data_IF_548389757108
#
_entry.id   IF_548389757108
#
_cell.length_a   1.000
_cell.length_b   1.000
_cell.length_c   1.000
_cell.angle_alpha   90.00
_cell.angle_beta   90.00
_cell.angle_gamma   90.00
#
_symmetry.space_group_name_H-M   'P 1'
#
loop_
_entity.id
_entity.type
_entity.pdbx_description
1 polymer ?
#
# COMPACT_ATOMS: atom_id res chain seq x y z
N UNK A 1 8.75 -9.42 -0.99
CA UNK A 1 7.46 -8.83 -1.82
C UNK A 1 7.60 -7.82 -2.83
N UNK A 2 8.81 -6.70 -2.03
CA UNK A 2 9.02 -5.85 -3.40
C UNK A 2 9.16 -6.34 -4.57
N UNK A 3 10.34 -7.63 -4.32
CA UNK A 3 11.01 -7.65 -5.64
C UNK A 3 9.98 -8.45 -6.25
N UNK A 4 8.97 -9.24 -5.63
CA UNK A 4 7.94 -9.89 -6.13
C UNK A 4 7.04 -9.09 -7.44
N UNK A 5 6.67 -7.96 -6.50
CA UNK A 5 6.19 -6.72 -7.50
C UNK A 5 6.81 -6.43 -8.78
N UNK A 6 7.72 -6.01 -8.29
CA UNK A 6 8.86 -5.37 -9.80
C UNK A 6 8.82 -6.72 -10.74
N UNK A 7 9.06 -8.03 -10.22
CA UNK A 7 8.76 -8.95 -11.16
C UNK A 7 7.72 -9.27 -12.19
N UNK A 8 6.41 -9.45 -11.19
CA UNK A 8 5.16 -9.52 -11.64
C UNK A 8 3.92 -8.48 -12.50
N UNK A 9 4.82 -7.43 -12.06
CA UNK A 9 4.37 -5.98 -12.64
C UNK A 9 5.58 -4.88 -13.51
N UNK A 10 6.24 -5.49 -14.93
CA UNK A 10 6.79 -4.68 -15.13
C UNK A 10 6.39 -3.42 -15.30
N UNK A 11 7.53 -2.30 -15.18
CA UNK A 11 7.53 -1.39 -15.21
C UNK A 11 6.73 -0.08 -14.27
N UNK A 12 6.55 -1.07 -13.13
CA UNK A 12 6.35 -0.32 -11.69
C UNK A 12 7.93 0.16 -11.17
N UNK A 13 7.27 1.24 -10.65
CA UNK A 13 8.31 1.94 -10.00
C UNK A 13 7.62 1.79 -8.01
N UNK A 14 8.87 2.06 -7.55
CA UNK A 14 9.04 1.55 -5.77
C UNK A 14 9.41 3.16 -5.48
N UNK A 15 7.96 3.92 -5.25
CA UNK A 15 8.50 5.37 -4.86
C UNK A 15 9.38 5.77 -3.49
N UNK A 16 8.62 4.80 -2.73
CA UNK A 16 9.01 5.12 -1.20
C UNK A 16 8.36 3.62 -0.29
N UNK A 17 8.79 3.19 0.56
CA UNK A 17 8.58 1.89 1.52
C UNK A 17 9.28 2.35 3.24
N UNK A 18 7.89 2.44 4.06
CA UNK A 18 7.94 2.97 5.50
C UNK A 18 7.84 1.89 6.35
N UNK A 19 8.36 2.15 7.19
CA UNK A 19 7.68 1.44 8.93
C UNK A 19 6.55 1.91 9.00
N UNK A 20 5.36 1.31 10.02
CA UNK A 20 4.42 1.63 10.68
C UNK A 20 4.27 1.15 11.24
N UNK A 21 3.18 1.48 12.31
CA UNK A 21 2.36 0.55 13.57
C UNK A 21 0.66 0.54 13.32
N UNK A 22 0.05 -0.57 12.81
CA UNK A 22 -1.23 -0.03 12.80
C UNK A 22 -1.78 -0.90 14.00
N UNK A 23 -2.72 -0.29 14.96
CA UNK A 23 -3.40 -1.54 15.67
C UNK A 23 -2.17 -2.16 16.77
N UNK A 24 -1.22 -1.39 17.11
CA UNK A 24 0.07 -2.04 17.83
C UNK A 24 0.58 -2.83 17.26
N UNK A 25 0.07 -3.79 15.96
CA UNK A 25 0.62 -4.45 14.75
C UNK A 25 1.88 -4.00 13.72
N UNK A 26 3.10 -4.59 13.44
CA UNK A 26 3.58 -3.97 12.48
C UNK A 26 3.60 -3.79 11.19
N UNK A 27 3.64 -3.16 10.80
CA UNK A 27 2.89 -3.03 9.07
C UNK A 27 4.04 -2.59 8.42
N UNK A 28 3.94 -2.19 7.29
CA UNK A 28 4.80 -1.72 6.75
C UNK A 28 3.96 -0.68 5.14
N UNK A 29 4.18 -0.12 4.99
CA UNK A 29 3.46 0.73 3.44
C UNK A 29 4.54 1.05 2.30
N UNK A 30 3.69 0.53 1.00
CA UNK A 30 4.64 0.75 0.16
C UNK A 30 3.86 1.73 -0.54
N UNK A 31 4.47 2.59 -1.35
CA UNK A 31 3.93 3.53 -2.07
C UNK A 31 4.70 3.44 -3.66
N UNK A 32 3.64 3.03 -4.68
CA UNK A 32 4.15 2.20 -6.39
C UNK A 32 3.63 3.61 -7.13
N UNK A 33 4.42 3.44 -8.45
CA UNK A 33 3.67 4.16 -9.48
C UNK A 33 3.82 2.84 -10.21
N UNK A 34 2.80 2.69 -11.51
CA UNK A 34 2.49 2.16 -12.70
C UNK A 34 2.10 3.10 -13.70
N UNK A 35 2.39 2.43 -14.66
CA UNK A 35 1.86 2.75 -16.33
C UNK A 35 1.22 1.77 -16.31
N UNK A 36 -0.02 1.89 -16.94
CA UNK A 36 -1.46 0.78 -17.01
C UNK A 36 -2.32 1.34 -18.29
N UNK A 37 -2.58 0.69 -19.34
CA UNK A 37 -3.11 1.11 -20.16
C UNK A 37 -3.65 2.59 -20.67
N UNK A 38 -1.84 2.86 -20.62
CA UNK A 38 -1.97 4.45 -21.00
C UNK A 38 -2.84 5.47 -20.01
N UNK A 39 -2.93 4.99 -18.64
CA UNK A 39 -3.09 5.82 -17.29
C UNK A 39 -2.10 5.53 -16.49
N UNK A 40 -1.25 6.63 -15.95
CA UNK A 40 -0.75 6.98 -15.00
C UNK A 40 -1.16 6.92 -13.63
N UNK A 41 -1.00 5.81 -12.62
CA UNK A 41 -1.65 5.29 -11.61
C UNK A 41 -0.14 5.52 -10.30
N UNK A 42 -0.97 5.99 -9.25
CA UNK A 42 -0.20 5.33 -7.66
C UNK A 42 -1.03 4.56 -6.68
N UNK A 43 -0.17 3.52 -6.39
CA UNK A 43 -0.70 2.85 -5.38
C UNK A 43 -0.03 3.54 -3.83
N UNK A 44 -0.90 2.60 -2.89
CA UNK A 44 -0.38 2.81 -1.77
C UNK A 44 -0.58 1.58 -0.33
N UNK A 45 0.22 0.84 -0.71
CA UNK A 45 0.03 -0.65 -0.38
C UNK A 45 0.40 -0.74 1.01
N UNK A 46 -0.65 -0.74 2.04
CA UNK A 46 -0.49 -1.00 3.30
C UNK A 46 -0.51 -2.50 3.50
N UNK A 47 0.78 -3.40 4.61
CA UNK A 47 0.69 -4.66 4.89
C UNK A 47 1.22 -4.63 6.31
N UNK A 48 0.01 -5.51 6.66
CA UNK A 48 -0.15 -5.14 8.70
C UNK A 48 -0.06 -7.01 8.57
N UNK A 49 1.23 -6.78 9.56
CA UNK A 49 1.09 -8.86 10.14
C UNK A 49 0.95 -8.88 11.67
N UNK A 50 0.37 -10.78 11.24
CA UNK A 50 0.21 -11.15 12.60
C UNK A 50 0.14 -12.14 12.61
N UNK A 51 0.94 -12.66 13.42
CA UNK A 51 1.94 -13.86 13.56
C UNK A 51 2.44 -14.46 12.41
N UNK A 52 2.08 -15.68 11.40
CA UNK A 52 2.36 -15.88 10.31
C UNK A 52 1.44 -15.07 9.43
N UNK A 53 0.83 -14.28 9.35
CA UNK A 53 -0.19 -13.86 8.18
C UNK A 53 -0.34 -12.65 8.07
N UNK A 54 -0.22 -12.02 6.85
CA UNK A 54 0.71 -10.40 6.23
C UNK A 54 -0.93 -10.12 5.71
N UNK A 55 -1.67 -9.22 6.34
CA UNK A 55 -3.05 -8.72 5.67
C UNK A 55 -2.39 -7.16 5.07
N UNK A 56 -3.15 -7.36 3.22
CA UNK A 56 -2.58 -6.24 2.46
C UNK A 56 -4.25 -5.47 1.95
N UNK A 57 -3.65 -4.11 2.28
CA UNK A 57 -5.00 -2.92 2.15
C UNK A 57 -4.24 -2.43 0.67
N UNK A 58 -4.63 -2.35 -0.16
CA UNK A 58 -4.24 -1.81 -1.49
C UNK A 58 -5.27 -0.84 -1.49
N UNK A 59 -4.71 0.24 -1.69
CA UNK A 59 -5.49 1.60 -2.29
C UNK A 59 -5.02 2.41 -3.92
N UNK A 60 -5.64 2.53 -4.59
CA UNK A 60 -5.04 2.75 -6.13
C UNK A 60 -6.06 4.31 -5.92
N UNK A 61 -5.24 5.36 -6.96
CA UNK A 61 -5.50 6.34 -7.53
C UNK A 61 -5.01 6.93 -9.25
N UNK A 62 -5.15 8.02 -9.07
CA UNK A 62 -4.64 8.77 -10.50
C UNK A 62 -2.85 9.02 -10.20
N UNK A 63 -2.14 9.11 -11.01
CA UNK A 63 -0.87 10.01 -10.05
C UNK A 63 -1.40 11.53 -9.78
N UNK A 64 -0.70 12.01 -8.44
CA UNK A 64 -0.51 13.35 -7.63
C UNK A 64 -2.22 13.28 -7.47
N UNK A 65 -3.08 12.33 -7.10
CA UNK A 65 -4.27 12.05 -6.82
C UNK A 65 -3.83 11.21 -4.90
N UNK A 66 -2.52 10.65 -5.01
CA UNK A 66 -2.81 9.97 -3.18
C UNK A 66 -3.16 11.26 -2.06
N UNK A 67 -2.36 12.18 -2.21
CA UNK A 67 -2.47 13.08 -0.36
C UNK A 67 -3.97 13.87 -0.66
N UNK A 68 -4.78 13.90 -1.90
CA UNK A 68 -6.28 14.05 -1.99
C UNK A 68 -7.02 13.07 -1.25
N UNK A 69 -6.58 11.85 -1.04
CA UNK A 69 -7.46 10.97 -0.40
C UNK A 69 -6.69 10.26 1.16
N UNK A 70 -5.62 10.69 1.44
CA UNK A 70 -4.50 10.30 2.49
C UNK A 70 -5.78 10.38 3.69
N UNK A 71 -6.50 11.15 3.65
CA UNK A 71 -7.59 11.28 5.23
C UNK A 71 -7.59 10.07 5.08
N UNK A 72 -8.47 9.91 4.27
CA UNK A 72 -9.75 8.68 3.99
C UNK A 72 -9.36 7.18 4.02
N UNK A 73 -8.03 7.03 3.34
CA UNK A 73 -6.99 5.99 3.29
C UNK A 73 -6.44 5.96 4.40
N UNK A 74 -6.24 6.46 5.40
CA UNK A 74 -5.65 6.48 6.77
C UNK A 74 -6.71 6.17 7.32
N UNK A 75 -8.35 6.59 7.66
CA UNK A 75 -9.42 6.49 8.11
C UNK A 75 -9.48 4.88 8.24
N UNK A 76 -9.37 4.14 6.85
CA UNK A 76 -9.55 2.66 6.20
C UNK A 76 -8.26 2.02 7.23
N UNK A 77 -7.20 2.49 6.94
CA UNK A 77 -6.09 1.70 7.44
C UNK A 77 -6.49 1.53 9.09
N UNK A 78 -6.32 2.82 9.89
CA UNK A 78 -6.30 2.99 11.08
C UNK A 78 -7.49 1.69 11.99
N UNK A 79 -8.93 1.76 10.93
CA UNK A 79 -9.86 1.48 11.21
C UNK A 79 -9.79 -0.20 11.19
N UNK A 80 -8.92 -0.95 10.58
CA UNK A 80 -8.96 -2.46 10.01
C UNK A 80 -8.58 -2.93 11.46
N UNK A 81 -9.27 -3.82 12.23
CA UNK A 81 -8.89 -4.71 13.67
C UNK A 81 -9.36 -5.69 12.59
N UNK A 82 -7.68 -6.70 13.30
CA UNK A 82 -7.88 -8.13 12.93
C UNK A 82 -8.32 -8.81 14.13
N UNK A 83 -10.03 -9.29 13.47
CA UNK A 83 -10.23 -10.43 14.85
C UNK A 83 -9.63 -12.07 14.72
N UNK A 84 -9.30 -12.16 15.93
CA UNK A 84 -8.57 -13.49 16.59
C UNK A 84 -9.72 -14.40 15.97
#
# INVERSE_FOLDING_TARGET
>A
MIETIKKQTPGIEVLNTSNLTINELPAIQILLKEKRDNVDLSHQMTVVFKGKTGYVIGFTCLEGDLDKYSTTTDKIINSFNIIN
#
